data_IF_638407270502
#
_entry.id   IF_638407270502
#
_cell.length_a   1.000
_cell.length_b   1.000
_cell.length_c   1.000
_cell.angle_alpha   90.00
_cell.angle_beta   90.00
_cell.angle_gamma   90.00
#
_symmetry.space_group_name_H-M   'P 1'
#
loop_
_entity.id
_entity.type
_entity.pdbx_description
1 polymer ?
#
# COMPACT_ATOMS: atom_id res chain seq x y z
N UNK A 1 -16.04 0.52 -18.11
CA UNK A 1 -14.74 0.63 -18.36
C UNK A 1 -14.18 0.17 -17.05
N UNK A 2 -13.37 -1.01 -16.74
CA UNK A 2 -12.50 -1.75 -15.24
C UNK A 2 -11.32 -0.74 -15.49
N UNK A 3 -11.11 -0.13 -14.15
CA UNK A 3 -10.04 0.44 -13.57
C UNK A 3 -8.69 -0.51 -13.67
N UNK A 4 -7.48 -0.32 -14.04
CA UNK A 4 -5.99 -1.19 -14.08
C UNK A 4 -5.81 -0.98 -12.81
N UNK A 5 -5.06 -2.02 -12.57
CA UNK A 5 -3.87 -1.92 -11.69
C UNK A 5 -3.28 -0.91 -10.66
N UNK A 6 -2.19 0.20 -11.83
CA UNK A 6 -2.00 1.41 -11.26
C UNK A 6 -3.02 2.25 -11.59
N UNK A 7 -4.02 2.50 -11.92
CA UNK A 7 -5.14 3.09 -11.37
C UNK A 7 -5.72 2.74 -10.13
N UNK A 8 -5.86 1.82 -9.49
CA UNK A 8 -6.54 1.49 -8.60
C UNK A 8 -5.61 1.54 -7.31
N UNK A 9 -4.13 1.11 -7.66
CA UNK A 9 -3.05 1.54 -6.42
C UNK A 9 -2.86 2.95 -6.18
N UNK A 10 -3.20 3.73 -7.67
CA UNK A 10 -3.39 5.48 -7.19
C UNK A 10 -4.85 5.88 -6.53
N UNK A 11 -5.48 4.82 -6.21
CA UNK A 11 -6.90 5.13 -5.23
C UNK A 11 -6.35 4.82 -4.24
N UNK A 12 -5.96 3.85 -4.12
CA UNK A 12 -5.18 3.21 -2.77
C UNK A 12 -4.95 4.08 -1.97
N UNK A 13 -3.79 4.50 -2.58
CA UNK A 13 -2.39 5.60 -2.08
C UNK A 13 -3.23 7.53 -1.81
N UNK A 14 -4.90 7.53 -2.55
CA UNK A 14 -5.57 8.77 -2.33
C UNK A 14 -6.55 8.60 -0.59
N UNK A 15 -6.84 7.01 -0.68
CA UNK A 15 -7.19 6.33 0.03
C UNK A 15 -6.37 6.72 1.64
N UNK A 16 -5.08 6.35 1.37
CA UNK A 16 -3.87 6.55 2.54
C UNK A 16 -3.45 7.69 3.30
N UNK A 17 -4.13 8.46 2.31
CA UNK A 17 -3.79 9.98 2.39
C UNK A 17 -4.61 10.58 3.35
N UNK A 18 -6.33 10.64 2.63
CA UNK A 18 -7.15 10.54 3.70
C UNK A 18 -7.29 10.28 4.93
N UNK A 19 -6.74 8.77 5.07
CA UNK A 19 -6.92 8.78 6.72
C UNK A 19 -5.74 9.66 7.07
N UNK A 20 -4.74 9.91 6.88
CA UNK A 20 -3.26 10.76 7.31
C UNK A 20 -3.69 11.64 7.69
N UNK A 21 -4.69 12.28 6.81
CA UNK A 21 -5.11 13.96 7.12
C UNK A 21 -6.12 13.42 8.20
N UNK A 22 -7.42 12.46 8.07
CA UNK A 22 -7.95 12.08 9.67
C UNK A 22 -6.98 12.07 10.86
N UNK A 23 -5.87 11.30 10.73
CA UNK A 23 -5.10 11.19 11.82
C UNK A 23 -4.96 12.17 12.84
N UNK A 24 -4.09 13.08 11.34
CA UNK A 24 -3.86 15.22 12.10
C UNK A 24 -4.75 15.64 12.50
N UNK A 25 -5.79 15.50 11.94
CA UNK A 25 -6.84 15.99 12.29
C UNK A 25 -7.66 15.39 14.35
N UNK A 26 -7.35 14.27 14.11
CA UNK A 26 -7.15 13.33 15.50
C UNK A 26 -6.47 14.11 16.83
N UNK A 27 -5.25 14.13 16.35
CA UNK A 27 -3.80 14.68 17.06
C UNK A 27 -4.00 15.84 17.02
N UNK A 28 -4.29 17.35 16.58
CA UNK A 28 -5.04 18.32 16.77
C UNK A 28 -6.06 18.20 17.80
N UNK A 29 -7.37 17.98 17.38
CA UNK A 29 -7.92 17.42 18.65
C UNK A 29 -7.05 17.17 19.76
N UNK A 30 -6.84 16.38 20.05
CA UNK A 30 -5.69 15.93 21.15
C UNK A 30 -4.85 16.95 21.86
N UNK A 31 -4.08 17.64 20.93
CA UNK A 31 -3.37 18.92 21.66
C UNK A 31 -4.14 20.33 22.11
N UNK A 32 -5.42 20.11 21.22
CA UNK A 32 -6.41 21.17 22.21
C UNK A 32 -7.43 20.79 23.20
N UNK A 33 -7.50 19.56 23.73
CA UNK A 33 -8.17 18.62 24.96
C UNK A 33 -6.76 19.38 25.78
N UNK A 34 -5.78 19.16 25.39
CA UNK A 34 -4.86 19.06 26.56
C UNK A 34 -4.54 20.88 27.03
N UNK A 35 -4.50 21.57 26.47
CA UNK A 35 -4.30 23.18 26.26
C UNK A 35 -5.51 23.42 26.57
N UNK A 36 -6.79 22.87 26.93
CA UNK A 36 -7.87 23.52 27.49
C UNK A 36 -8.21 24.35 29.05
N UNK A 37 -6.92 23.55 29.79
CA UNK A 37 -6.81 24.13 31.67
C UNK A 37 -6.10 25.39 31.04
N UNK A 38 -5.35 26.19 30.26
CA UNK A 38 -4.35 27.36 30.01
C UNK A 38 -5.19 28.42 28.77
N UNK A 39 -6.09 27.68 28.21
CA UNK A 39 -6.95 28.72 26.86
C UNK A 39 -8.12 28.95 27.80
N UNK A 40 -8.15 30.71 27.72
CA UNK A 40 -9.38 31.38 28.46
C UNK A 40 -10.70 31.22 27.82
N UNK A 41 -10.86 30.41 26.37
CA UNK A 41 -11.34 30.03 25.42
C UNK A 41 -12.27 29.34 25.43
N UNK A 42 -13.18 28.52 25.63
CA UNK A 42 -13.92 27.13 25.18
C UNK A 42 -13.23 26.66 23.68
N UNK A 43 -12.58 25.61 23.60
CA UNK A 43 -11.98 25.05 22.18
C UNK A 43 -12.03 23.52 22.37
N UNK A 44 -12.40 23.13 23.94
CA UNK A 44 -13.20 21.96 23.80
C UNK A 44 -13.91 21.64 23.19
N UNK A 45 -15.04 21.65 23.38
CA UNK A 45 -16.63 21.95 22.25
C UNK A 45 -16.10 22.14 20.98
N UNK A 46 -15.82 22.59 19.90
CA UNK A 46 -15.44 22.17 18.74
C UNK A 46 -14.49 20.97 18.64
N UNK A 47 -13.71 20.99 19.35
CA UNK A 47 -12.79 19.43 19.54
C UNK A 47 -13.51 18.38 19.56
N UNK A 48 -14.23 18.31 20.69
CA UNK A 48 -14.82 17.23 20.63
C UNK A 48 -15.73 16.88 19.03
N UNK A 49 -16.67 18.27 18.60
CA UNK A 49 -17.55 17.88 17.26
C UNK A 49 -16.44 17.45 16.34
N UNK A 50 -15.60 18.08 16.56
CA UNK A 50 -14.18 17.63 15.27
C UNK A 50 -14.05 16.08 15.31
N UNK A 51 -13.86 15.67 16.72
CA UNK A 51 -13.51 14.10 16.86
C UNK A 51 -14.65 13.41 16.43
N UNK A 52 -16.57 13.46 16.21
CA UNK A 52 -17.12 13.22 16.36
C UNK A 52 -17.51 12.78 15.14
N UNK A 53 -17.13 13.70 14.07
CA UNK A 53 -17.46 13.67 12.48
C UNK A 53 -15.97 12.92 12.28
N UNK A 54 -14.88 13.00 12.91
CA UNK A 54 -13.91 12.27 12.30
C UNK A 54 -14.17 10.66 12.07
N UNK A 55 -14.53 10.01 13.50
CA UNK A 55 -15.15 8.82 14.02
C UNK A 55 -16.39 8.63 12.98
N UNK A 56 -16.94 9.28 12.68
CA UNK A 56 -18.17 8.83 11.80
C UNK A 56 -17.44 8.97 10.13
N UNK A 57 -16.60 9.63 10.07
CA UNK A 57 -15.75 9.21 8.95
C UNK A 57 -14.49 8.37 8.24
N UNK A 58 -14.19 7.86 9.57
CA UNK A 58 -12.78 6.85 9.50
C UNK A 58 -13.67 5.80 9.09
N UNK A 59 -14.92 5.16 9.30
CA UNK A 59 -15.41 3.69 8.66
C UNK A 59 -15.17 3.93 7.28
N UNK A 60 -15.74 5.02 7.02
CA UNK A 60 -16.13 5.08 5.23
C UNK A 60 -14.69 5.20 4.23
N UNK A 61 -14.06 5.68 4.92
CA UNK A 61 -12.52 5.45 4.10
C UNK A 61 -11.94 4.06 4.28
N UNK A 62 -12.24 3.84 5.31
CA UNK A 62 -12.13 1.68 5.04
C UNK A 62 -12.87 1.13 4.19
N UNK A 63 -14.26 1.42 4.05
CA UNK A 63 -15.04 0.79 3.22
C UNK A 63 -14.39 0.85 1.61
N UNK A 64 -14.41 2.52 0.98
CA UNK A 64 -13.73 2.83 -0.07
C UNK A 64 -12.48 1.86 -0.24
N UNK A 65 -11.56 1.87 1.06
CA UNK A 65 -10.45 1.15 1.07
C UNK A 65 -10.57 -0.50 0.42
N UNK A 66 -11.49 -1.09 1.22
CA UNK A 66 -11.62 -2.32 0.82
C UNK A 66 -12.45 -2.48 -0.45
N UNK A 67 -13.10 -1.92 -1.13
CA UNK A 67 -13.73 -1.88 -2.71
C UNK A 67 -12.56 -1.77 -3.49
N UNK A 68 -11.59 -0.49 -3.13
CA UNK A 68 -10.36 -0.99 -4.02
C UNK A 68 -9.56 -1.88 -3.61
N UNK A 69 -9.10 -2.51 -3.19
CA UNK A 69 -8.33 -4.09 -2.59
C UNK A 69 -8.90 -5.12 -3.21
N UNK A 70 -10.15 -5.15 -3.11
CA UNK A 70 -11.03 -5.96 -3.65
C UNK A 70 -11.47 -6.09 -5.50
N UNK A 71 -11.28 -5.23 -5.56
CA UNK A 71 -11.33 -4.92 -7.24
C UNK A 71 -9.46 -5.27 -7.94
N UNK A 72 -8.83 -4.64 -7.11
CA UNK A 72 -7.42 -5.07 -7.32
C UNK A 72 -7.06 -6.61 -7.60
N UNK A 73 -7.61 -7.05 -6.05
CA UNK A 73 -7.11 -8.94 -6.23
C UNK A 73 -7.74 -9.70 -7.29
N UNK A 74 -9.20 -8.82 -7.70
CA UNK A 74 -9.59 -9.39 -9.19
C UNK A 74 -8.81 -9.54 -10.48
N UNK A 75 -7.80 -8.61 -10.54
CA UNK A 75 -6.91 -8.44 -11.89
C UNK A 75 -5.73 -9.21 -11.62
N UNK A 76 -6.06 -10.29 -12.76
CA UNK A 76 -5.19 -11.14 -13.06
C UNK A 76 -3.77 -10.92 -13.17
N UNK A 77 -2.86 -11.38 -12.98
CA UNK A 77 -1.33 -11.17 -13.15
C UNK A 77 -1.05 -11.48 -14.34
N UNK A 78 -0.33 -10.71 -15.08
CA UNK A 78 0.32 -10.68 -16.44
C UNK A 78 1.66 -11.47 -16.31
N UNK A 79 1.77 -12.33 -16.81
CA UNK A 79 2.90 -13.39 -16.85
C UNK A 79 4.03 -12.64 -17.47
N UNK A 80 3.58 -12.07 -18.65
CA UNK A 80 4.47 -11.16 -19.53
C UNK A 80 4.67 -9.94 -18.99
N UNK A 81 4.11 -9.59 -18.13
CA UNK A 81 5.14 -8.23 -17.66
C UNK A 81 5.42 -8.52 -16.00
N UNK A 82 5.41 -9.97 -15.51
CA UNK A 82 6.11 -10.21 -13.85
C UNK A 82 7.32 -11.07 -14.83
N UNK A 83 7.65 -11.29 -16.19
CA UNK A 83 8.49 -11.51 -16.84
C UNK A 83 10.05 -10.44 -17.40
N UNK A 84 9.13 -9.71 -17.85
CA UNK A 84 10.03 -8.40 -18.08
C UNK A 84 9.96 -7.85 -16.85
N UNK A 85 9.42 -7.67 -15.88
CA UNK A 85 9.81 -6.82 -15.00
C UNK A 85 11.29 -7.43 -14.05
N UNK A 86 10.87 -9.37 -13.92
CA UNK A 86 12.13 -10.06 -13.10
C UNK A 86 13.06 -9.43 -14.13
N UNK A 87 13.51 -9.39 -15.56
CA UNK A 87 14.44 -9.29 -16.38
C UNK A 87 15.10 -8.25 -16.02
N UNK A 88 14.22 -6.84 -15.78
CA UNK A 88 14.65 -5.74 -15.98
C UNK A 88 15.40 -5.39 -14.65
N UNK A 89 14.81 -6.01 -13.64
CA UNK A 89 15.52 -6.29 -12.32
C UNK A 89 17.06 -6.96 -12.01
N UNK A 90 17.10 -8.18 -12.53
CA UNK A 90 18.02 -8.59 -12.45
C UNK A 90 19.35 -7.98 -13.89
N UNK A 91 18.93 -7.09 -14.68
CA UNK A 91 19.87 -6.07 -15.13
C UNK A 91 19.97 -4.83 -14.61
N UNK A 92 19.48 -4.58 -13.96
CA UNK A 92 19.63 -3.64 -12.76
C UNK A 92 20.95 -3.33 -11.94
N UNK A 93 20.38 -4.90 -11.21
CA UNK A 93 21.19 -5.14 -9.86
C UNK A 93 22.38 -5.74 -10.13
N UNK A 94 22.08 -6.82 -11.29
CA UNK A 94 23.32 -7.42 -11.78
C UNK A 94 23.86 -8.73 -10.53
N UNK A 95 22.65 -8.82 -9.57
CA UNK A 95 22.90 -10.28 -8.76
C UNK A 95 21.32 -10.90 -8.50
N UNK A 96 21.45 -12.13 -9.00
CA UNK A 96 19.91 -12.45 -8.87
C UNK A 96 19.52 -12.84 -7.36
N UNK A 97 20.62 -13.21 -6.64
CA UNK A 97 20.22 -12.86 -5.39
C UNK A 97 19.68 -11.69 -4.22
N UNK A 98 20.37 -11.13 -4.74
CA UNK A 98 19.98 -9.51 -4.52
C UNK A 98 18.79 -8.92 -4.68
N UNK A 99 18.19 -9.26 -6.10
CA UNK A 99 17.19 -9.07 -6.79
C UNK A 99 16.18 -9.71 -5.62
N UNK A 100 16.49 -11.60 -5.33
CA UNK A 100 15.40 -11.57 -4.49
C UNK A 100 15.13 -11.69 -3.21
N UNK A 101 16.43 -10.98 -2.21
CA UNK A 101 16.00 -10.91 -1.08
C UNK A 101 14.95 -9.32 -1.57
N UNK A 102 15.38 -8.68 -2.05
CA UNK A 102 14.97 -7.14 -2.19
C UNK A 102 13.12 -7.82 -2.82
N UNK A 103 13.11 -8.31 -3.50
CA UNK A 103 11.40 -8.96 -3.83
C UNK A 103 10.90 -9.44 -2.98
N UNK A 104 11.40 -10.30 -2.21
CA UNK A 104 11.00 -10.90 -0.79
C UNK A 104 10.46 -10.06 0.15
N UNK A 105 11.49 -8.61 0.48
CA UNK A 105 10.53 -7.40 1.14
C UNK A 105 9.70 -6.93 0.41
N UNK A 106 9.87 -6.29 -0.78
CA UNK A 106 8.61 -5.94 -0.91
C UNK A 106 7.55 -6.74 -0.87
N UNK A 107 7.34 -8.13 -1.45
CA UNK A 107 6.25 -8.80 -0.95
C UNK A 107 5.68 -9.05 0.56
N UNK A 108 6.62 -9.20 1.32
CA UNK A 108 6.44 -9.02 2.99
C UNK A 108 5.38 -7.47 3.38
N UNK A 109 5.54 -6.34 2.73
CA UNK A 109 4.93 -5.27 2.66
C UNK A 109 3.23 -5.62 2.51
N UNK A 110 2.77 -6.90 1.73
CA UNK A 110 1.80 -7.41 1.06
C UNK A 110 1.13 -8.51 1.87
N UNK A 111 -0.31 -8.54 1.78
CA UNK A 111 -1.24 -9.23 2.63
C UNK A 111 -1.08 -10.38 1.78
N UNK A 112 -1.23 -11.71 2.07
CA UNK A 112 -0.75 -12.72 1.76
C UNK A 112 -2.05 -13.09 0.66
N UNK A 113 -1.98 -13.45 -1.14
CA UNK A 113 -2.86 -13.48 -2.07
C UNK A 113 -3.03 -12.43 -2.55
N UNK A 114 -2.92 -11.25 -1.72
CA UNK A 114 -2.79 -10.08 -2.66
C UNK A 114 -2.33 -9.61 -4.12
N UNK A 115 -3.01 -8.97 -4.80
CA UNK A 115 -2.38 -9.02 -6.10
C UNK A 115 -1.06 -8.13 -5.95
N UNK A 116 -0.59 -7.49 -5.06
CA UNK A 116 0.76 -6.66 -5.36
C UNK A 116 1.96 -7.88 -4.56
N UNK A 117 0.77 -8.99 -4.02
CA UNK A 117 1.88 -10.08 -2.99
C UNK A 117 1.83 -11.11 -4.36
N UNK A 118 0.91 -11.57 -5.11
CA UNK A 118 1.08 -12.78 -6.17
C UNK A 118 1.90 -11.60 -7.29
N UNK A 119 2.30 -10.25 -7.70
CA UNK A 119 2.62 -9.99 -8.41
C UNK A 119 4.64 -10.12 -7.99
N UNK A 120 4.61 -9.76 -6.64
CA UNK A 120 5.95 -9.79 -6.43
C UNK A 120 6.47 -11.59 -6.32
N UNK A 121 5.42 -12.75 -6.05
CA UNK A 121 5.64 -13.69 -6.15
C UNK A 121 6.36 -14.22 -7.83
N UNK A 122 5.08 -13.82 -8.47
CA UNK A 122 6.00 -14.25 -10.13
C UNK A 122 6.85 -13.41 -10.39
N UNK A 123 7.72 -12.29 -10.06
CA UNK A 123 9.17 -11.94 -10.37
C UNK A 123 9.46 -12.70 -9.51
N UNK A 124 9.36 -13.03 -8.57
CA UNK A 124 10.69 -13.96 -7.64
C UNK A 124 11.10 -15.13 -8.27
N UNK A 125 9.37 -15.85 -8.79
CA UNK A 125 9.78 -17.05 -9.30
C UNK A 125 10.31 -16.82 -11.16
N UNK A 126 10.24 -16.29 -11.80
CA UNK A 126 11.18 -15.80 -12.50
C UNK A 126 12.35 -15.53 -12.54
N UNK A 127 12.88 -14.86 -11.50
CA UNK A 127 14.41 -14.35 -11.56
C UNK A 127 15.03 -16.00 -10.55
N UNK A 128 14.09 -16.66 -10.09
CA UNK A 128 14.74 -18.34 -9.38
C UNK A 128 14.84 -18.98 -10.85
N UNK A 129 13.94 -19.06 -12.01
CA UNK A 129 14.04 -19.85 -13.10
C UNK A 129 15.06 -19.02 -13.82
N UNK A 130 15.66 -18.14 -14.23
CA UNK A 130 17.07 -17.07 -15.15
C UNK A 130 18.23 -17.85 -14.13
N UNK A 131 17.78 -17.97 -12.87
CA UNK A 131 19.36 -17.96 -11.96
C UNK A 131 19.51 -19.73 -12.31
N UNK A 132 18.17 -20.26 -12.44
CA UNK A 132 18.80 -21.59 -12.57
C UNK A 132 19.37 -21.82 -13.77
N UNK A 133 18.77 -21.35 -14.94
CA UNK A 133 19.28 -21.48 -16.41
C UNK A 133 20.85 -20.72 -16.88
N UNK A 134 21.12 -19.91 -16.14
CA UNK A 134 22.56 -19.39 -16.15
C UNK A 134 23.36 -20.16 -15.32
N UNK A 135 22.93 -21.15 -14.24
CA UNK A 135 23.71 -22.43 -13.64
C UNK A 135 23.73 -23.41 -14.86
N UNK A 136 23.03 -23.95 -15.67
CA UNK A 136 22.96 -24.80 -16.46
C UNK A 136 24.05 -24.53 -17.40
N UNK A 137 24.36 -23.23 -17.45
CA UNK A 137 25.28 -23.02 -18.93
C UNK A 137 27.02 -22.75 -18.56
N UNK A 138 27.60 -22.88 -17.30
CA UNK A 138 28.52 -22.89 -17.00
C UNK A 138 28.93 -24.51 -16.25
#
# INVERSE_FOLDING_TARGET
MSLDPKELTGCLKEVQKAQKSLDHLLDFVDLMKNVKESFPGDVATPAEKIREISNTVAPYIKEIKAAFDEELNKVPINDEEVEDAAKKLVLYHGDHMQVLIWAEQQKANHEPDSYWWKYWNGITENVKKDMAEHQKQL
#
